data_IF_560761515791
#
_entry.id   IF_560761515791
#
_cell.length_a   1.000
_cell.length_b   1.000
_cell.length_c   1.000
_cell.angle_alpha   90.00
_cell.angle_beta   90.00
_cell.angle_gamma   90.00
#
_symmetry.space_group_name_H-M   'P 1'
#
loop_
_entity.id
_entity.type
_entity.pdbx_description
1 polymer ?
#
# COMPACT_ATOMS: atom_id res chain seq x y z
N UNK A 1 -26.56 -10.14 -10.96
CA UNK A 1 -25.45 -9.29 -11.32
C UNK A 1 -23.96 -9.22 -9.87
N UNK A 2 -22.84 -10.17 -10.56
CA UNK A 2 -21.98 -10.40 -10.00
C UNK A 2 -20.70 -10.37 -10.75
N UNK A 3 -20.46 -9.60 -11.55
CA UNK A 3 -19.55 -8.95 -12.66
C UNK A 3 -19.24 -8.12 -11.77
N UNK A 4 -19.44 -7.10 -11.27
CA UNK A 4 -18.88 -5.90 -10.91
C UNK A 4 -17.92 -6.25 -9.69
N UNK A 5 -18.17 -6.68 -8.81
CA UNK A 5 -17.66 -7.23 -7.47
C UNK A 5 -16.24 -7.64 -7.53
N UNK A 6 -16.36 -8.49 -8.99
CA UNK A 6 -15.15 -9.09 -9.37
C UNK A 6 -14.27 -8.39 -10.35
N UNK A 7 -14.80 -7.54 -11.13
CA UNK A 7 -13.81 -6.47 -11.75
C UNK A 7 -13.01 -5.43 -10.61
N UNK A 8 -14.16 -5.21 -9.80
CA UNK A 8 -13.29 -4.00 -8.70
C UNK A 8 -12.02 -5.13 -8.01
N UNK A 9 -12.24 -6.32 -7.68
CA UNK A 9 -11.06 -7.25 -6.91
C UNK A 9 -10.39 -7.07 -8.00
N UNK A 10 -9.99 -7.47 -9.24
CA UNK A 10 -8.99 -7.20 -10.52
C UNK A 10 -8.53 -5.99 -10.05
N UNK A 11 -9.24 -5.48 -10.27
CA UNK A 11 -8.61 -3.80 -10.17
C UNK A 11 -7.53 -3.31 -9.50
N UNK A 12 -8.48 -4.07 -7.86
CA UNK A 12 -7.69 -3.33 -6.58
C UNK A 12 -6.42 -4.18 -6.70
N UNK A 13 -6.42 -5.63 -6.83
CA UNK A 13 -4.80 -6.20 -7.17
C UNK A 13 -4.34 -5.52 -7.80
N UNK A 14 -4.78 -5.52 -9.51
CA UNK A 14 -3.36 -5.15 -10.48
C UNK A 14 -2.77 -3.31 -9.45
N UNK A 15 -3.81 -2.48 -9.17
CA UNK A 15 -3.25 -1.44 -8.49
C UNK A 15 -2.47 -1.73 -7.07
N UNK A 16 -2.69 -2.64 -6.68
CA UNK A 16 -1.79 -3.17 -5.46
C UNK A 16 -0.13 -3.73 -6.03
N UNK A 17 -0.17 -4.50 -7.06
CA UNK A 17 0.87 -5.03 -7.63
C UNK A 17 1.79 -3.74 -7.98
N UNK A 18 0.89 -2.90 -9.38
CA UNK A 18 2.05 -1.54 -9.47
C UNK A 18 2.40 -0.78 -7.97
N UNK A 19 1.82 -0.84 -7.06
CA UNK A 19 2.20 -0.28 -5.15
C UNK A 19 3.12 -0.66 -5.07
N UNK A 20 3.41 -2.03 -5.00
CA UNK A 20 4.43 -3.16 -4.88
C UNK A 20 5.87 -2.53 -5.53
N UNK A 21 5.56 -2.76 -7.10
CA UNK A 21 6.78 -2.93 -7.91
C UNK A 21 6.68 -1.33 -8.05
N UNK A 22 6.21 -0.33 -8.03
CA UNK A 22 6.29 1.36 -7.39
C UNK A 22 7.72 1.53 -6.96
N UNK A 23 8.86 2.26 -7.08
CA UNK A 23 9.63 2.83 -6.60
C UNK A 23 9.57 4.69 -6.34
N UNK A 24 8.65 4.93 -6.66
CA UNK A 24 8.32 6.19 -6.42
C UNK A 24 7.71 5.86 -5.29
N UNK A 25 7.89 6.98 -4.35
CA UNK A 25 6.95 7.20 -2.99
C UNK A 25 5.66 7.93 -3.29
N UNK A 26 5.17 8.76 -4.02
CA UNK A 26 4.53 9.35 -4.38
C UNK A 26 2.94 8.82 -5.21
N UNK A 27 3.84 7.77 -6.19
CA UNK A 27 3.33 7.07 -6.99
C UNK A 27 2.87 5.77 -6.66
N UNK A 28 3.60 5.21 -5.85
CA UNK A 28 3.26 3.62 -4.31
C UNK A 28 1.98 4.32 -3.90
N UNK A 29 1.76 5.34 -3.24
CA UNK A 29 1.01 5.58 -2.19
C UNK A 29 -0.23 5.79 -3.49
N UNK A 30 -0.55 6.67 -4.39
CA UNK A 30 -1.52 6.90 -5.61
C UNK A 30 -2.07 5.84 -5.51
N UNK A 31 -1.17 4.82 -6.20
CA UNK A 31 -1.64 3.57 -6.28
C UNK A 31 -2.43 2.66 -5.56
N UNK A 32 -1.69 2.63 -4.09
CA UNK A 32 -2.39 2.01 -3.07
C UNK A 32 -3.65 2.34 -2.35
N UNK A 33 -3.60 4.07 -2.76
CA UNK A 33 -5.02 4.51 -2.77
C UNK A 33 -6.33 4.10 -3.51
N UNK A 34 -6.22 3.73 -4.25
CA UNK A 34 -6.87 3.85 -6.15
C UNK A 34 -6.97 2.04 -5.16
N UNK A 35 -5.99 0.93 -5.05
CA UNK A 35 -6.29 -0.36 -4.51
C UNK A 35 -7.17 -0.38 -3.25
N UNK A 36 -7.55 0.52 -2.56
CA UNK A 36 -8.13 0.63 -1.36
C UNK A 36 -9.40 1.29 -1.58
N UNK A 37 -9.62 2.40 -2.55
CA UNK A 37 -11.25 2.56 -2.92
C UNK A 37 -11.66 1.39 -3.35
N UNK A 38 -11.30 0.75 -4.57
CA UNK A 38 -11.91 -0.40 -5.34
C UNK A 38 -12.15 -1.11 -4.71
N UNK A 39 -10.83 -1.94 -3.59
CA UNK A 39 -11.66 -2.84 -2.76
C UNK A 39 -12.89 -2.41 -1.43
N UNK A 40 -12.88 -0.73 -0.85
CA UNK A 40 -13.65 -0.83 -0.58
C UNK A 40 -15.18 -1.00 -0.88
N UNK A 41 -15.77 -0.62 -2.27
CA UNK A 41 -16.45 -0.45 -3.27
C UNK A 41 -16.91 -2.09 -2.65
N UNK A 42 -16.18 -3.50 -3.01
CA UNK A 42 -16.62 -4.54 -2.67
C UNK A 42 -16.93 -5.38 -1.22
N UNK A 43 -15.79 -4.72 -0.70
CA UNK A 43 -15.91 -4.83 1.14
C UNK A 43 -17.17 -4.21 1.98
N UNK A 44 -18.05 -3.13 1.63
CA UNK A 44 -19.48 -2.68 1.26
C UNK A 44 -20.39 -3.20 1.00
N UNK A 45 -19.93 -3.69 -0.62
CA UNK A 45 -21.74 -4.38 -1.25
C UNK A 45 -21.53 -5.41 -0.37
N UNK A 46 -23.42 -5.30 -0.17
CA UNK A 46 -23.58 -6.37 0.55
C UNK A 46 -24.34 -7.28 0.04
N UNK A 47 -24.35 -7.14 -1.55
CA UNK A 47 -24.40 -8.05 -2.32
C UNK A 47 -23.22 -9.34 -3.08
N UNK A 48 -22.09 -8.66 -2.38
CA UNK A 48 -21.21 -9.24 -2.56
C UNK A 48 -20.93 -10.89 -1.53
N UNK A 49 -20.32 -11.78 -1.68
CA UNK A 49 -19.99 -12.94 -1.01
C UNK A 49 -18.90 -12.62 0.04
N UNK A 50 -19.20 -13.44 1.13
CA UNK A 50 -18.28 -13.44 2.33
C UNK A 50 -16.65 -13.54 1.25
N UNK A 51 -16.62 -14.55 0.94
CA UNK A 51 -15.14 -14.64 0.69
C UNK A 51 -14.57 -13.40 -0.43
N UNK A 52 -15.29 -12.54 -1.68
CA UNK A 52 -14.67 -11.43 -1.78
C UNK A 52 -14.44 -9.92 -1.12
N UNK A 53 -15.60 -10.20 -0.14
CA UNK A 53 -15.10 -9.26 1.15
C UNK A 53 -14.21 -9.38 2.26
N UNK A 54 -13.87 -10.84 1.97
CA UNK A 54 -12.88 -11.05 3.24
C UNK A 54 -11.56 -10.77 2.26
N UNK A 55 -11.62 -11.43 0.65
CA UNK A 55 -10.67 -11.14 -0.43
C UNK A 55 -10.35 -8.87 -0.13
N UNK A 56 -11.21 -8.85 -0.51
CA UNK A 56 -11.16 -6.99 -0.47
C UNK A 56 -10.15 -6.08 0.92
N UNK A 57 -11.15 -6.92 1.90
CA UNK A 57 -10.27 -6.53 3.42
C UNK A 57 -8.37 -7.03 3.72
N UNK A 58 -8.27 -7.92 2.80
CA UNK A 58 -6.87 -8.04 2.82
C UNK A 58 -6.47 -7.33 1.06
N UNK A 59 -6.94 -7.03 0.56
CA UNK A 59 -5.85 -5.81 -0.38
C UNK A 59 -6.05 -4.38 0.47
N UNK A 60 -6.82 -4.23 1.43
CA UNK A 60 -6.79 -2.83 1.85
C UNK A 60 -6.11 -3.29 2.97
N UNK A 61 -5.70 -4.00 3.94
CA UNK A 61 -4.91 -4.12 4.74
C UNK A 61 -3.76 -3.87 4.32
N UNK A 62 -2.95 -4.96 3.29
CA UNK A 62 -2.08 -4.72 2.70
C UNK A 62 -1.77 -3.55 1.88
N UNK A 63 -2.34 -2.74 1.28
CA UNK A 63 -2.19 -1.46 0.77
C UNK A 63 -1.70 -0.40 2.41
N UNK A 64 -2.59 -0.54 3.22
CA UNK A 64 -2.24 0.50 4.09
C UNK A 64 -0.93 0.31 4.42
N UNK A 65 0.00 -1.18 4.50
CA UNK A 65 1.00 -1.42 5.04
C UNK A 65 2.12 -0.85 3.99
N UNK A 66 1.71 -0.69 2.79
CA UNK A 66 2.49 -0.22 1.34
C UNK A 66 2.83 1.15 1.65
N UNK A 67 1.20 1.64 2.36
CA UNK A 67 1.12 3.77 2.59
C UNK A 67 2.42 4.16 3.71
N UNK A 68 2.09 3.30 4.75
CA UNK A 68 3.21 3.12 6.55
C UNK A 68 4.60 2.95 6.16
N UNK A 69 4.61 1.57 5.41
CA UNK A 69 6.35 1.93 5.37
C UNK A 69 7.10 2.87 4.88
N UNK A 70 6.20 3.71 3.99
CA UNK A 70 6.82 4.96 3.50
C UNK A 70 6.94 5.95 4.24
N UNK A 71 6.17 5.95 5.37
CA UNK A 71 6.75 6.90 6.06
C UNK A 71 7.54 6.32 7.22
N UNK A 72 7.89 5.19 7.35
CA UNK A 72 8.80 4.73 8.41
C UNK A 72 10.64 4.68 7.87
N UNK A 73 10.58 4.26 6.25
CA UNK A 73 11.57 4.73 5.65
C UNK A 73 12.25 6.47 5.64
N UNK A 74 11.29 7.61 6.02
CA UNK A 74 11.50 8.62 6.19
C UNK A 74 11.48 9.31 7.31
N UNK A 75 11.54 7.87 8.22
CA UNK A 75 12.07 8.11 9.87
C UNK A 75 13.38 8.10 10.27
N UNK A 76 13.75 6.86 9.44
CA UNK A 76 15.20 6.50 9.58
C UNK A 76 16.20 6.68 8.92
N UNK A 77 16.17 7.68 8.31
CA UNK A 77 16.68 8.55 7.26
C UNK A 77 17.43 10.08 7.69
N UNK A 78 17.28 10.02 8.51
CA UNK A 78 17.79 11.78 9.58
C UNK A 78 18.58 11.57 10.62
N UNK A 79 19.96 10.92 10.41
CA UNK A 79 20.47 10.72 11.81
C UNK A 79 22.50 10.22 11.21
N UNK A 80 22.90 10.96 10.61
CA UNK A 80 24.20 11.20 10.24
C UNK A 80 24.73 11.84 8.47
N UNK A 81 24.77 12.96 9.36
CA UNK A 81 25.69 14.12 8.59
C UNK A 81 26.07 14.85 10.13
N UNK A 82 26.92 15.26 9.90
CA UNK A 82 28.73 15.63 9.39
C UNK A 82 29.78 15.80 10.98
N UNK A 83 30.49 14.84 10.86
CA UNK A 83 31.83 14.81 11.37
C UNK A 83 32.71 14.02 11.01
N UNK A 84 33.40 13.31 9.93
CA UNK A 84 34.48 12.69 9.55
C UNK A 84 35.41 12.96 10.56
N UNK A 85 35.30 13.10 12.36
CA UNK A 85 36.78 13.63 12.74
C UNK A 85 37.15 12.16 13.23
N UNK A 86 37.95 11.57 12.72
CA UNK A 86 39.12 10.47 13.61
C UNK A 86 39.36 10.95 14.56
N UNK A 87 39.06 11.38 15.82
CA UNK A 87 40.07 11.75 16.86
C UNK A 87 40.83 10.52 17.01
N UNK A 88 41.79 10.37 17.10
CA UNK A 88 43.58 9.94 17.31
C UNK A 88 43.36 10.18 18.90
N UNK A 89 42.99 9.20 19.81
CA UNK A 89 43.63 9.35 21.07
C UNK A 89 44.77 8.85 21.50
N UNK A 90 45.66 9.25 21.91
CA UNK A 90 47.16 8.78 22.09
C UNK A 90 47.41 7.88 22.56
#
# INVERSE_FOLDING_TARGET
MATGTKAHLEEAESCLRSAQSETDTSRRTQFAQAAMDSAAEVAWDTGASVEDRSNARAIMRTSLKLRVETVHSRRIGRGRSADGREIQID
#
